data_IF_749516345046
#
_entry.id   IF_749516345046
#
_cell.length_a   1.000
_cell.length_b   1.000
_cell.length_c   1.000
_cell.angle_alpha   90.00
_cell.angle_beta   90.00
_cell.angle_gamma   90.00
#
_symmetry.space_group_name_H-M   'P 1'
#
loop_
_entity.id
_entity.type
_entity.pdbx_description
1 polymer ?
#
# COMPACT_ATOMS: atom_id res chain seq x y z
N UNK A 1 0.67 27.34 -13.82
CA UNK A 1 1.76 28.18 -14.29
C UNK A 1 2.51 27.51 -14.69
N UNK A 2 3.09 27.76 -16.00
CA UNK A 2 4.30 27.39 -16.98
C UNK A 2 5.82 27.88 -17.17
N UNK A 3 6.62 27.15 -16.43
CA UNK A 3 7.63 27.01 -15.86
C UNK A 3 9.02 26.44 -16.93
N UNK A 4 10.06 27.45 -17.04
CA UNK A 4 11.26 26.71 -18.03
C UNK A 4 12.10 26.31 -17.49
N UNK A 5 12.64 24.92 -17.83
CA UNK A 5 14.06 24.65 -16.92
C UNK A 5 14.69 23.37 -17.80
N UNK A 6 15.95 23.14 -16.79
CA UNK A 6 16.55 22.04 -17.95
C UNK A 6 16.95 20.86 -17.41
N UNK A 7 16.60 19.72 -18.83
CA UNK A 7 17.27 18.27 -18.69
C UNK A 7 18.19 17.79 -17.49
N UNK A 8 18.34 17.46 -16.39
CA UNK A 8 19.08 17.27 -15.44
C UNK A 8 20.03 15.81 -15.89
N UNK A 9 18.92 15.11 -16.22
CA UNK A 9 19.19 13.72 -16.39
C UNK A 9 17.83 12.98 -16.88
N UNK A 10 18.64 12.19 -18.00
CA UNK A 10 17.42 10.93 -18.57
C UNK A 10 17.64 9.56 -18.86
N UNK A 11 17.15 8.90 -18.06
CA UNK A 11 17.33 7.77 -18.07
C UNK A 11 16.71 6.83 -19.11
N UNK A 12 17.08 6.43 -20.55
CA UNK A 12 16.80 6.35 -21.86
C UNK A 12 15.80 4.87 -21.76
N UNK A 13 16.61 3.97 -20.87
CA UNK A 13 16.07 2.44 -20.33
C UNK A 13 14.09 2.34 -20.12
N UNK A 14 14.40 3.88 -18.60
CA UNK A 14 13.04 3.47 -18.12
C UNK A 14 12.07 4.62 -18.54
N UNK A 15 12.80 5.34 -19.60
CA UNK A 15 11.39 6.24 -19.95
C UNK A 15 11.45 7.65 -19.73
N UNK A 16 12.29 7.72 -18.17
CA UNK A 16 11.88 9.10 -17.32
C UNK A 16 12.96 9.86 -17.19
N UNK A 17 12.62 11.09 -16.71
CA UNK A 17 13.83 11.87 -16.27
C UNK A 17 13.50 13.45 -15.20
N UNK A 18 14.76 13.99 -14.92
CA UNK A 18 13.98 15.35 -14.26
C UNK A 18 14.83 16.78 -15.02
N UNK A 19 13.62 17.73 -14.46
CA UNK A 19 14.13 18.68 -14.93
C UNK A 19 14.53 19.21 -13.90
N UNK A 20 15.99 20.43 -14.20
CA UNK A 20 15.71 21.60 -12.97
C UNK A 20 15.40 22.41 -13.38
N UNK A 21 15.07 23.69 -12.73
CA UNK A 21 14.32 24.96 -12.64
C UNK A 21 15.41 25.61 -11.71
N UNK A 22 15.04 26.92 -12.57
CA UNK A 22 16.27 27.94 -11.54
C UNK A 22 16.01 28.26 -10.63
N UNK A 23 15.06 28.56 -10.07
CA UNK A 23 14.31 29.22 -8.70
C UNK A 23 13.52 28.21 -7.98
N UNK A 24 13.69 26.74 -8.47
CA UNK A 24 12.85 25.62 -7.27
C UNK A 24 14.10 24.88 -6.97
N UNK A 25 14.50 24.43 -5.30
CA UNK A 25 15.63 23.51 -4.87
C UNK A 25 15.00 21.49 -5.68
N UNK A 26 13.61 21.58 -5.93
CA UNK A 26 13.23 20.69 -6.31
C UNK A 26 13.19 20.25 -7.62
N UNK A 27 14.06 19.35 -8.08
CA UNK A 27 13.95 18.44 -9.81
C UNK A 27 12.56 18.30 -10.02
N UNK A 28 12.03 18.26 -10.95
CA UNK A 28 10.65 18.08 -11.14
C UNK A 28 10.75 16.48 -11.76
N UNK A 29 10.06 15.73 -11.85
CA UNK A 29 9.89 14.49 -12.36
C UNK A 29 8.93 14.65 -14.07
N UNK A 30 9.48 13.99 -15.06
CA UNK A 30 8.78 13.81 -15.87
C UNK A 30 8.79 12.59 -17.00
N UNK A 31 7.75 11.79 -17.94
CA UNK A 31 8.10 10.52 -18.27
C UNK A 31 8.25 11.10 -19.90
N UNK A 32 8.86 10.27 -21.03
CA UNK A 32 8.87 10.33 -22.29
C UNK A 32 7.54 10.65 -22.93
N UNK A 33 6.62 10.14 -22.12
CA UNK A 33 5.20 9.98 -22.97
C UNK A 33 4.54 11.38 -22.53
N UNK A 34 4.74 12.52 -21.73
CA UNK A 34 4.41 13.69 -21.73
C UNK A 34 4.91 14.25 -22.48
N UNK A 35 5.87 14.08 -23.33
CA UNK A 35 6.31 15.04 -24.79
C UNK A 35 5.73 14.81 -25.80
N UNK A 36 5.64 15.68 -26.78
CA UNK A 36 4.25 15.69 -28.13
C UNK A 36 5.34 14.94 -29.09
N UNK A 37 6.41 15.01 -29.56
CA UNK A 37 7.59 14.10 -30.13
C UNK A 37 8.13 13.06 -29.80
N UNK A 38 7.62 12.11 -29.05
CA UNK A 38 8.23 10.94 -28.09
C UNK A 38 9.58 9.66 -28.73
N UNK A 39 8.79 9.94 -30.26
CA UNK A 39 10.49 9.21 -30.71
C UNK A 39 11.58 9.92 -31.05
N UNK A 40 11.56 11.07 -30.40
CA UNK A 40 12.71 11.99 -30.19
C UNK A 40 13.54 11.87 -28.76
N UNK A 41 14.70 11.04 -28.40
CA UNK A 41 14.88 11.58 -27.09
C UNK A 41 15.16 12.54 -26.49
N UNK A 42 14.85 12.85 -25.48
CA UNK A 42 15.36 14.48 -25.01
C UNK A 42 17.09 13.99 -24.23
N UNK A 43 17.53 15.31 -24.17
CA UNK A 43 18.95 15.11 -24.37
C UNK A 43 19.20 15.47 -22.75
N UNK A 44 20.22 15.25 -21.72
CA UNK A 44 20.40 16.16 -20.83
C UNK A 44 20.99 17.67 -20.92
N UNK A 45 21.01 18.28 -20.75
CA UNK A 45 21.05 20.26 -20.90
C UNK A 45 20.17 20.77 -21.70
N UNK A 46 18.89 19.88 -22.35
CA UNK A 46 18.10 20.55 -23.41
C UNK A 46 17.17 20.87 -22.32
N UNK A 47 16.12 22.94 -23.12
CA UNK A 47 15.97 23.78 -22.18
C UNK A 47 14.36 23.05 -22.86
N UNK A 48 13.58 23.05 -21.79
CA UNK A 48 11.97 23.18 -22.12
C UNK A 48 11.22 23.97 -21.46
N UNK A 49 9.98 24.03 -21.60
CA UNK A 49 8.59 24.54 -20.93
C UNK A 49 7.73 24.14 -20.81
N UNK A 50 7.19 23.73 -19.65
CA UNK A 50 6.33 22.79 -19.43
C UNK A 50 5.26 23.25 -18.08
N UNK A 51 4.31 22.32 -17.86
CA UNK A 51 3.18 23.00 -16.77
C UNK A 51 3.71 21.94 -14.96
N UNK A 52 4.10 22.54 -14.26
CA UNK A 52 3.94 21.45 -13.05
C UNK A 52 2.36 20.98 -12.58
N UNK A 53 2.14 19.60 -12.35
CA UNK A 53 1.37 18.94 -11.81
C UNK A 53 1.61 18.15 -10.85
N UNK A 54 0.58 18.71 -9.83
CA UNK A 54 0.77 17.42 -8.58
C UNK A 54 -0.06 15.73 -8.74
N UNK A 55 0.83 14.93 -8.32
CA UNK A 55 -0.05 13.49 -8.62
C UNK A 55 0.28 13.05 -7.51
N UNK A 56 -0.51 12.45 -7.14
CA UNK A 56 -0.33 11.32 -5.64
C UNK A 56 0.96 12.13 -4.87
N UNK A 57 0.57 13.33 -4.90
CA UNK A 57 1.72 13.99 -3.91
C UNK A 57 3.41 14.39 -4.35
N UNK A 58 3.67 13.48 -5.81
CA UNK A 58 4.69 13.82 -6.69
C UNK A 58 4.04 15.08 -7.81
N UNK A 59 5.28 16.09 -7.72
CA UNK A 59 5.42 17.21 -8.68
C UNK A 59 5.94 16.81 -10.10
N UNK A 60 5.03 16.12 -10.78
CA UNK A 60 5.33 16.45 -12.75
C UNK A 60 5.19 17.58 -13.35
N UNK A 61 6.27 17.04 -14.48
CA UNK A 61 5.72 17.92 -15.76
C UNK A 61 4.94 17.49 -16.87
N UNK A 62 3.74 18.24 -17.05
CA UNK A 62 2.68 18.26 -18.05
C UNK A 62 2.92 19.50 -19.10
N UNK A 63 2.51 18.88 -20.25
CA UNK A 63 2.43 20.06 -21.52
C UNK A 63 3.76 20.93 -22.13
N UNK A 64 4.80 19.41 -22.20
CA UNK A 64 6.05 19.74 -22.28
C UNK A 64 6.46 20.12 -23.90
N UNK A 65 7.05 21.38 -23.87
CA UNK A 65 7.72 21.84 -24.98
C UNK A 65 9.23 22.55 -25.21
N UNK A 66 9.83 21.90 -26.69
CA UNK A 66 10.75 21.50 -26.24
C UNK A 66 11.52 23.36 -27.23
N UNK A 67 12.60 24.04 -26.10
CA UNK A 67 13.00 25.17 -26.71
C UNK A 67 14.13 25.07 -27.37
N UNK A 68 15.20 24.23 -27.60
CA UNK A 68 16.26 23.74 -28.38
C UNK A 68 16.11 23.23 -29.60
N UNK A 69 15.09 22.18 -30.16
CA UNK A 69 15.25 22.06 -31.15
C UNK A 69 14.84 23.01 -32.49
N UNK A 70 16.41 22.99 -32.71
CA UNK A 70 16.39 23.73 -34.26
C UNK A 70 16.23 22.42 -35.08
N UNK A 71 15.06 22.68 -36.11
CA UNK A 71 14.56 21.55 -37.31
C UNK A 71 16.27 21.70 -38.14
N UNK A 72 17.20 21.23 -37.35
CA UNK A 72 18.35 20.81 -38.50
C UNK A 72 18.97 19.14 -38.25
N UNK A 73 18.91 18.86 -39.42
CA UNK A 73 19.61 17.17 -39.54
C UNK A 73 18.45 16.29 -39.12
N UNK A 74 16.97 16.32 -39.75
CA UNK A 74 16.67 14.80 -40.15
C UNK A 74 17.35 14.07 -41.18
N UNK A 75 18.26 13.03 -41.00
CA UNK A 75 18.15 12.29 -42.25
C UNK A 75 16.88 11.66 -43.18
N UNK A 76 17.09 12.68 -44.67
CA UNK A 76 15.95 12.20 -46.04
C UNK A 76 15.44 10.61 -45.59
N UNK A 77 14.05 10.54 -44.77
CA UNK A 77 13.09 9.36 -45.50
C UNK A 77 12.29 10.19 -46.48
N UNK A 78 13.06 10.55 -47.81
CA UNK A 78 12.36 10.56 -49.13
C UNK A 78 11.03 9.64 -49.12
N UNK A 79 9.58 9.91 -49.40
CA UNK A 79 8.94 10.94 -50.52
C UNK A 79 7.61 10.90 -50.31
N UNK A 80 7.03 11.91 -49.96
CA UNK A 80 5.79 11.82 -50.86
C UNK A 80 5.30 13.63 -51.14
N UNK A 81 5.47 13.70 -52.13
CA UNK A 81 5.41 14.94 -52.32
C UNK A 81 3.96 15.54 -52.36
N UNK A 82 3.67 16.66 -51.69
CA UNK A 82 2.43 17.12 -51.59
C UNK A 82 2.70 18.22 -52.11
N UNK A 83 2.18 19.12 -52.97
CA UNK A 83 2.38 20.36 -53.46
C UNK A 83 1.88 20.94 -52.64
N UNK A 84 2.20 22.81 -51.64
CA UNK A 84 1.23 23.43 -51.29
C UNK A 84 0.96 24.59 -52.75
N UNK A 85 -0.68 24.34 -52.88
CA UNK A 85 -0.71 24.92 -53.65
C UNK A 85 -1.59 26.32 -52.72
N UNK A 86 -1.51 27.29 -53.11
CA UNK A 86 -1.86 29.28 -52.40
C UNK A 86 -3.17 28.82 -51.75
N UNK A 87 -3.36 29.53 -50.34
CA UNK A 87 -3.84 29.48 -49.39
C UNK A 87 -5.00 30.13 -49.87
N UNK A 88 -6.16 30.32 -50.53
CA UNK A 88 -7.59 31.08 -50.19
C UNK A 88 -7.65 32.00 -49.02
N UNK A 89 -8.78 33.11 -49.50
CA UNK A 89 -8.63 33.18 -47.84
C UNK A 89 -9.87 33.28 -46.87
N UNK A 90 -10.14 33.19 -45.85
CA UNK A 90 -10.95 32.91 -44.59
C UNK A 90 -11.96 32.43 -45.15
N UNK A 91 -12.51 31.31 -45.22
CA UNK A 91 -13.87 30.45 -45.44
C UNK A 91 -14.32 29.84 -43.70
N UNK A 92 -15.49 30.28 -43.24
CA UNK A 92 -16.02 29.83 -42.14
C UNK A 92 -15.83 28.89 -41.64
N UNK A 93 -14.88 28.45 -40.74
CA UNK A 93 -14.77 27.22 -39.88
C UNK A 93 -16.21 26.25 -39.57
N UNK A 94 -16.37 25.33 -40.15
CA UNK A 94 -17.36 24.45 -40.27
C UNK A 94 -16.18 23.57 -39.51
N UNK A 95 -16.78 23.36 -38.29
CA UNK A 95 -16.26 22.31 -37.35
C UNK A 95 -16.51 21.12 -37.64
N UNK A 96 -15.29 20.44 -37.93
CA UNK A 96 -15.46 18.64 -38.53
C UNK A 96 -16.77 18.15 -37.96
N UNK A 97 -17.92 17.63 -38.55
CA UNK A 97 -19.13 16.86 -37.84
C UNK A 97 -17.76 15.44 -37.35
N UNK A 98 -17.75 15.40 -36.62
CA UNK A 98 -16.97 14.25 -35.77
C UNK A 98 -18.10 13.08 -36.20
N UNK A 99 -17.55 11.86 -37.01
CA UNK A 99 -18.67 10.87 -37.32
C UNK A 99 -18.98 9.94 -35.52
N UNK A 100 -19.47 10.34 -34.97
CA UNK A 100 -19.95 10.09 -33.51
C UNK A 100 -21.09 9.55 -34.24
N UNK A 101 -21.20 8.02 -34.46
CA UNK A 101 -22.32 7.16 -34.26
C UNK A 101 -21.97 5.72 -34.00
N UNK A 102 -20.87 4.97 -33.51
CA UNK A 102 -20.44 3.55 -33.00
C UNK A 102 -19.81 3.44 -32.13
N UNK A 103 -19.10 4.48 -31.75
CA UNK A 103 -17.82 4.21 -30.86
C UNK A 103 -18.36 4.92 -29.28
N UNK A 104 -19.49 5.72 -29.52
CA UNK A 104 -20.15 6.71 -28.58
C UNK A 104 -21.13 5.00 -28.10
N UNK A 105 -21.93 4.19 -28.36
CA UNK A 105 -22.84 2.64 -28.36
C UNK A 105 -22.04 1.83 -27.82
N UNK A 106 -20.54 1.67 -28.32
CA UNK A 106 -19.64 0.75 -27.95
C UNK A 106 -18.76 0.80 -26.74
N UNK A 107 -18.35 2.77 -26.25
CA UNK A 107 -18.44 2.69 -24.87
C UNK A 107 -19.66 2.65 -24.00
N UNK A 108 -20.25 2.74 -24.41
CA UNK A 108 -21.95 2.58 -23.44
C UNK A 108 -22.06 1.41 -23.24
N UNK A 109 -22.42 0.55 -24.11
CA UNK A 109 -22.58 -1.18 -24.31
C UNK A 109 -21.26 -1.49 -23.02
N UNK A 110 -19.93 -0.89 -22.87
CA UNK A 110 -18.48 -1.55 -22.31
C UNK A 110 -19.43 -1.39 -20.33
N UNK A 111 -19.67 0.49 -20.29
CA UNK A 111 -20.55 0.42 -18.96
C UNK A 111 -21.53 -0.25 -18.68
N UNK A 112 -22.46 -0.16 -19.68
CA UNK A 112 -23.50 -1.24 -19.06
C UNK A 112 -23.41 -2.66 -19.14
N UNK A 113 -22.16 -3.94 -19.22
CA UNK A 113 -21.58 -4.54 -19.05
C UNK A 113 -20.92 -4.39 -17.75
N UNK A 114 -19.42 -3.45 -17.45
CA UNK A 114 -19.05 -3.70 -16.14
C UNK A 114 -20.20 -3.13 -14.89
N UNK A 115 -21.05 -2.55 -14.95
CA UNK A 115 -22.20 -2.45 -14.18
C UNK A 115 -23.23 -3.61 -13.74
N UNK A 116 -23.45 -4.29 -15.22
CA UNK A 116 -24.17 -5.00 -15.03
C UNK A 116 -23.39 -6.59 -14.09
N UNK A 117 -22.32 -6.81 -13.89
CA UNK A 117 -21.57 -7.67 -13.26
C UNK A 117 -20.96 -7.13 -12.10
N UNK A 118 -21.04 -5.69 -11.65
CA UNK A 118 -20.80 -5.00 -10.40
C UNK A 118 -21.96 -5.15 -9.93
N UNK A 119 -22.91 -5.40 -10.12
CA UNK A 119 -24.39 -5.24 -9.27
C UNK A 119 -24.21 -6.86 -9.09
N UNK A 120 -23.93 -7.88 -10.01
CA UNK A 120 -24.04 -9.68 -10.02
C UNK A 120 -23.55 -9.73 -8.56
N UNK A 121 -21.72 -9.45 -8.56
CA UNK A 121 -21.18 -9.67 -7.51
C UNK A 121 -21.19 -8.56 -6.59
N UNK A 122 -21.91 -7.41 -6.15
CA UNK A 122 -22.35 -6.81 -5.28
C UNK A 122 -23.93 -7.81 -4.64
N UNK A 123 -24.68 -8.23 -5.26
CA UNK A 123 -25.84 -8.99 -4.89
C UNK A 123 -25.29 -10.60 -4.02
N UNK A 124 -24.07 -11.19 -4.86
CA UNK A 124 -23.61 -12.25 -4.20
C UNK A 124 -22.92 -12.10 -2.98
N UNK A 125 -21.96 -10.97 -2.89
CA UNK A 125 -21.55 -10.11 -1.35
C UNK A 125 -22.70 -10.00 -0.26
N UNK A 126 -23.64 -9.16 -0.62
CA UNK A 126 -24.66 -9.27 0.07
C UNK A 126 -25.66 -11.25 0.75
N UNK A 127 -25.62 -11.52 0.04
CA UNK A 127 -26.14 -12.95 0.20
C UNK A 127 -25.81 -13.21 1.47
N UNK A 128 -23.92 -13.50 1.09
CA UNK A 128 -23.27 -13.91 2.20
C UNK A 128 -22.72 -13.31 3.47
N UNK A 129 -22.75 -11.80 3.14
CA UNK A 129 -23.17 -10.81 4.53
C UNK A 129 -24.20 -11.18 5.32
N UNK A 130 -25.48 -11.29 4.74
CA UNK A 130 -26.82 -11.55 4.88
C UNK A 130 -26.48 -12.62 5.92
N UNK A 131 -26.55 -13.68 5.37
CA UNK A 131 -26.37 -15.23 5.91
C UNK A 131 -25.18 -15.39 7.05
N UNK A 132 -24.31 -14.69 7.02
CA UNK A 132 -23.27 -14.55 8.13
C UNK A 132 -23.95 -14.57 9.35
N UNK A 133 -24.80 -13.15 8.74
CA UNK A 133 -25.81 -12.31 10.43
C UNK A 133 -27.07 -13.27 10.64
N UNK A 134 -27.49 -14.09 9.95
CA UNK A 134 -28.72 -15.24 10.30
C UNK A 134 -27.54 -16.16 11.01
N UNK A 135 -26.68 -16.65 11.26
CA UNK A 135 -25.68 -17.67 11.60
C UNK A 135 -25.30 -17.18 12.45
N UNK A 136 -24.54 -15.85 12.86
CA UNK A 136 -24.24 -15.56 14.04
C UNK A 136 -25.93 -15.52 14.92
N UNK A 137 -26.46 -15.02 14.84
CA UNK A 137 -28.21 -14.86 15.35
C UNK A 137 -28.44 -16.20 16.35
N UNK A 138 -28.48 -17.25 15.30
CA UNK A 138 -28.94 -18.46 15.57
C UNK A 138 -27.82 -18.87 16.38
N UNK A 139 -26.67 -18.59 16.40
CA UNK A 139 -25.43 -19.35 17.44
C UNK A 139 -25.92 -18.00 18.77
N UNK A 140 -26.24 -17.28 18.93
CA UNK A 140 -26.21 -16.63 19.49
C UNK A 140 -27.96 -17.27 20.80
N UNK A 141 -28.89 -17.26 19.92
CA UNK A 141 -30.26 -17.96 20.38
C UNK A 141 -29.57 -19.82 20.95
N UNK A 142 -28.44 -20.27 20.30
CA UNK A 142 -28.45 -21.48 21.15
C UNK A 142 -27.73 -21.25 22.07
N UNK A 143 -26.32 -20.37 22.40
CA UNK A 143 -25.55 -19.94 23.50
C UNK A 143 -26.62 -19.77 25.03
N UNK A 144 -27.71 -18.55 24.29
CA UNK A 144 -28.43 -18.53 25.44
C UNK A 144 -29.00 -19.90 26.03
N UNK A 145 -29.69 -20.41 25.20
CA UNK A 145 -29.90 -21.91 26.11
C UNK A 145 -29.37 -22.74 26.73
N UNK A 146 -28.33 -22.60 25.67
CA UNK A 146 -26.70 -23.79 26.61
C UNK A 146 -26.99 -22.66 28.36
N UNK A 147 -26.72 -21.84 28.43
CA UNK A 147 -26.63 -20.49 29.45
C UNK A 147 -27.86 -20.90 30.48
N UNK A 148 -28.67 -20.58 29.59
CA UNK A 148 -30.20 -20.84 30.13
C UNK A 148 -30.57 -22.09 31.29
N UNK A 149 -30.12 -23.47 30.23
CA UNK A 149 -29.97 -25.00 31.03
C UNK A 149 -29.05 -24.72 32.00
N UNK A 150 -27.86 -24.53 31.93
CA UNK A 150 -26.40 -24.22 33.34
C UNK A 150 -27.28 -23.44 34.03
N UNK A 151 -28.25 -22.48 34.08
CA UNK A 151 -28.67 -21.98 35.22
C UNK A 151 -29.69 -22.47 36.36
N UNK A 152 -30.83 -23.25 35.00
CA UNK A 152 -31.45 -23.95 35.64
C UNK A 152 -30.86 -25.12 36.37
N UNK A 153 -29.98 -26.02 35.89
CA UNK A 153 -29.14 -27.16 36.66
C UNK A 153 -28.47 -26.47 37.81
N UNK A 154 -28.10 -25.45 38.07
CA UNK A 154 -27.33 -24.97 38.97
C UNK A 154 -28.19 -23.92 40.32
N UNK A 155 -29.76 -24.36 40.02
CA UNK A 155 -30.24 -23.37 40.88
C UNK A 155 -30.75 -21.73 40.81
N UNK A 156 -31.20 -21.13 41.73
CA UNK A 156 -31.32 -19.76 41.66
C UNK A 156 -30.61 -18.76 42.29
N UNK A 157 -29.39 -18.36 41.72
CA UNK A 157 -28.21 -17.87 41.69
C UNK A 157 -29.08 -16.41 41.47
N UNK A 158 -29.01 -15.37 42.25
CA UNK A 158 -29.18 -13.88 42.34
C UNK A 158 -28.76 -13.36 41.08
N UNK A 159 -29.20 -12.76 40.28
CA UNK A 159 -28.45 -11.72 39.42
C UNK A 159 -27.76 -10.51 40.74
N UNK A 160 -26.79 -10.67 40.64
CA UNK A 160 -25.56 -10.28 41.31
C UNK A 160 -24.97 -8.70 40.20
N UNK A 161 -26.04 -8.26 40.50
CA UNK A 161 -25.98 -6.39 40.08
C UNK A 161 -24.80 -6.38 41.58
N UNK A 162 -24.06 -5.77 40.25
CA UNK A 162 -22.93 -4.89 41.19
C UNK A 162 -23.50 -4.18 42.51
N UNK A 163 -23.10 -4.02 43.95
CA UNK A 163 -23.24 -3.24 44.64
C UNK A 163 -23.19 -1.65 44.22
N UNK A 164 -23.81 -0.66 44.72
CA UNK A 164 -23.83 0.76 44.44
C UNK A 164 -22.41 1.20 44.67
N UNK A 165 -21.51 0.98 45.98
CA UNK A 165 -20.26 0.96 45.99
C UNK A 165 -19.19 0.15 45.13
N UNK A 166 -19.84 -1.17 44.81
CA UNK A 166 -19.21 -1.58 43.24
C UNK A 166 -18.98 -0.85 42.28
N UNK A 167 -20.22 -0.55 41.51
CA UNK A 167 -20.27 0.49 40.75
C UNK A 167 -19.58 1.58 40.81
N UNK A 168 -19.49 2.69 42.10
CA UNK A 168 -18.68 3.68 42.63
C UNK A 168 -17.28 3.59 42.12
N UNK A 169 -16.67 2.41 42.85
CA UNK A 169 -15.57 1.62 42.33
C UNK A 169 -14.95 1.56 41.35
N UNK A 170 -15.98 1.10 40.50
CA UNK A 170 -15.86 0.68 38.53
C UNK A 170 -15.63 1.88 37.83
N UNK A 171 -16.54 3.41 38.67
CA UNK A 171 -16.39 4.64 38.21
C UNK A 171 -15.21 5.11 38.46
N UNK A 172 -14.35 5.40 39.80
CA UNK A 172 -13.57 5.59 39.60
C UNK A 172 -12.11 5.02 39.65
N UNK A 173 -12.08 4.15 39.30
CA UNK A 173 -11.27 3.36 38.37
C UNK A 173 -11.55 3.13 36.93
N UNK A 174 -11.61 4.38 36.64
CA UNK A 174 -11.90 5.16 35.12
C UNK A 174 -10.48 3.81 34.39
N UNK A 175 -11.55 2.65 33.49
CA UNK A 175 -11.11 1.64 32.82
C UNK A 175 -10.10 2.67 31.64
N UNK A 176 -9.07 2.94 31.68
CA UNK A 176 -8.39 2.63 30.80
C UNK A 176 -7.79 1.11 30.49
N UNK A 177 -8.60 1.02 29.69
CA UNK A 177 -7.91 -0.83 28.85
C UNK A 177 -7.12 -0.52 28.58
N UNK A 178 -6.07 -0.39 29.47
CA UNK A 178 -4.55 -1.09 29.19
C UNK A 178 -4.44 -2.33 28.60
N UNK A 179 -4.20 -2.68 27.08
CA UNK A 179 -3.95 -3.88 26.93
C UNK A 179 -2.67 -4.39 26.87
N UNK A 180 -2.69 -4.36 28.34
CA UNK A 180 -1.29 -5.41 28.66
C UNK A 180 -1.32 -6.70 29.60
N UNK A 181 -1.48 -7.58 28.39
CA UNK A 181 -1.72 -9.02 28.90
C UNK A 181 -0.39 -9.59 29.68
N UNK A 182 -0.83 -9.14 31.12
CA UNK A 182 0.01 -9.80 31.83
C UNK A 182 -0.85 -11.31 32.52
N UNK A 183 -0.59 -12.10 31.78
CA UNK A 183 -0.37 -13.61 31.79
C UNK A 183 0.07 -14.08 33.07
N UNK A 184 -0.52 -13.77 33.82
CA UNK A 184 -0.20 -14.64 35.78
C UNK A 184 -1.21 -15.61 35.70
N UNK A 185 -0.60 -16.68 34.89
CA UNK A 185 -0.96 -18.07 34.98
C UNK A 185 -0.46 -18.75 36.40
N UNK A 186 -1.50 -18.42 37.18
CA UNK A 186 -1.35 -19.41 38.80
C UNK A 186 -2.16 -21.16 38.03
N UNK A 187 -1.10 -21.62 38.21
CA UNK A 187 -1.64 -23.14 37.97
C UNK A 187 -2.00 -23.85 39.64
N UNK A 188 -3.13 -24.39 39.62
CA UNK A 188 -3.11 -25.24 41.09
C UNK A 188 -2.43 -26.43 40.70
N UNK A 189 -1.90 -27.01 41.58
CA UNK A 189 -0.80 -28.22 41.65
C UNK A 189 -2.16 -28.69 42.59
N UNK A 190 -2.69 -30.28 42.38
CA UNK A 190 -2.96 -30.84 42.82
C UNK A 190 -4.08 -31.73 41.73
N UNK A 191 -4.17 -33.22 41.19
CA UNK A 191 -3.16 -34.37 41.38
C UNK A 191 -2.80 -35.45 40.32
N UNK A 192 -1.35 -35.47 40.15
CA UNK A 192 -1.54 -37.00 39.29
C UNK A 192 -2.18 -37.09 38.12
N UNK A 193 -1.24 -37.39 36.68
CA UNK A 193 -0.78 -38.67 36.50
C UNK A 193 0.59 -38.14 35.66
N UNK A 194 1.44 -39.04 36.05
CA UNK A 194 2.85 -39.66 34.82
C UNK A 194 2.27 -39.36 33.30
N UNK A 195 3.38 -38.66 32.65
CA UNK A 195 4.45 -38.87 32.36
C UNK A 195 5.42 -38.10 31.50
N UNK A 196 6.43 -38.22 31.92
CA UNK A 196 8.05 -38.20 31.23
C UNK A 196 8.36 -36.86 30.09
N UNK A 197 9.20 -35.34 30.85
CA UNK A 197 9.19 -34.52 30.31
C UNK A 197 10.88 -34.81 29.93
N UNK A 198 10.95 -34.74 28.66
CA UNK A 198 12.43 -34.24 28.43
C UNK A 198 12.72 -32.89 27.77
N UNK A 199 12.42 -31.94 28.46
CA UNK A 199 12.66 -30.34 28.14
C UNK A 199 14.19 -29.64 28.56
N UNK A 200 14.81 -29.85 27.24
CA UNK A 200 16.42 -29.26 27.20
C UNK A 200 16.05 -27.68 27.92
N UNK A 201 16.19 -27.76 28.93
CA UNK A 201 16.34 -26.09 30.12
C UNK A 201 17.83 -25.16 28.82
N UNK A 202 17.21 -23.97 28.07
CA UNK A 202 18.00 -23.68 27.52
C UNK A 202 17.85 -21.77 28.10
N UNK A 203 18.99 -21.09 28.74
CA UNK A 203 18.64 -20.87 29.30
C UNK A 203 18.16 -18.81 29.01
N UNK A 204 16.87 -18.33 30.16
CA UNK A 204 16.37 -16.75 29.20
C UNK A 204 17.60 -16.16 29.47
N UNK A 205 18.52 -15.62 28.33
CA UNK A 205 19.35 -14.46 28.23
C UNK A 205 18.73 -13.27 28.21
N UNK A 206 19.31 -12.39 28.99
CA UNK A 206 18.75 -10.96 28.61
C UNK A 206 19.36 -10.29 27.58
N UNK A 207 18.85 -10.02 26.16
CA UNK A 207 19.55 -9.57 25.12
C UNK A 207 19.49 -7.78 25.63
N UNK A 208 20.63 -6.81 24.98
CA UNK A 208 20.37 -5.39 25.20
C UNK A 208 20.73 -5.29 23.75
N UNK A 209 20.58 -3.91 23.25
CA UNK A 209 21.52 -3.68 22.40
C UNK A 209 22.29 -2.98 22.42
N UNK A 210 23.39 -3.36 21.81
CA UNK A 210 25.00 -2.29 22.44
C UNK A 210 25.45 -2.24 20.86
N UNK A 211 24.84 -2.16 19.71
CA UNK A 211 24.94 -1.33 18.89
C UNK A 211 25.95 -2.01 17.74
N UNK A 212 25.70 -3.32 18.07
CA UNK A 212 26.09 -4.66 16.80
C UNK A 212 25.24 -5.10 15.61
N UNK A 213 26.02 -5.15 14.88
CA UNK A 213 24.83 -4.92 13.38
C UNK A 213 24.85 -6.17 12.57
N UNK A 214 26.53 -7.18 12.61
CA UNK A 214 25.96 -7.94 11.80
C UNK A 214 26.29 -9.51 12.19
N UNK A 215 26.50 -10.55 11.53
CA UNK A 215 25.79 -11.87 11.92
C UNK A 215 27.18 -12.45 12.95
N UNK A 216 28.08 -12.23 12.39
CA UNK A 216 29.51 -12.26 12.74
C UNK A 216 30.10 -12.10 14.49
N UNK A 217 28.81 -11.28 15.15
CA UNK A 217 29.59 -10.37 16.10
C UNK A 217 28.25 -11.26 16.94
N UNK A 218 27.28 -12.24 17.13
CA UNK A 218 26.06 -12.98 17.20
C UNK A 218 26.69 -14.29 18.26
N UNK A 219 26.21 -14.83 19.66
CA UNK A 219 26.67 -15.39 20.03
C UNK A 219 25.79 -16.67 19.88
N UNK A 220 24.41 -16.50 19.45
CA UNK A 220 23.51 -17.26 19.67
C UNK A 220 22.42 -17.32 18.20
N UNK A 221 21.59 -17.66 17.78
CA UNK A 221 20.66 -17.22 16.88
C UNK A 221 19.33 -16.91 17.86
N UNK A 222 19.11 -17.24 19.30
CA UNK A 222 17.76 -15.95 19.97
C UNK A 222 18.18 -14.88 20.28
N UNK A 223 19.60 -14.73 20.34
CA UNK A 223 20.42 -13.24 20.40
C UNK A 223 20.11 -12.53 19.09
N UNK A 224 20.49 -13.27 17.72
CA UNK A 224 20.45 -12.78 16.53
C UNK A 224 18.69 -12.23 15.76
N UNK A 225 18.27 -12.93 16.65
CA UNK A 225 16.63 -12.83 16.35
C UNK A 225 16.05 -11.79 17.55
N UNK A 226 16.71 -11.37 18.33
CA UNK A 226 16.25 -10.67 19.64
C UNK A 226 16.57 -8.92 18.64
N UNK A 227 17.90 -8.95 18.25
CA UNK A 227 18.38 -7.82 17.84
C UNK A 227 17.72 -7.46 16.26
N UNK A 228 17.22 -7.86 15.59
CA UNK A 228 16.20 -7.80 14.20
C UNK A 228 15.04 -7.29 14.57
N UNK A 229 14.56 -7.74 16.20
CA UNK A 229 13.37 -6.91 16.35
C UNK A 229 13.50 -6.45 17.07
N UNK A 230 14.50 -5.81 17.81
CA UNK A 230 14.31 -4.63 19.31
C UNK A 230 15.52 -3.48 18.94
N UNK A 231 16.85 -4.09 18.10
CA UNK A 231 17.56 -3.21 18.08
C UNK A 231 17.72 -2.41 16.01
N UNK A 232 17.78 -0.77 16.07
CA UNK A 232 18.34 -0.25 15.05
C UNK A 232 18.71 -0.68 14.09
N UNK A 233 19.31 -0.19 13.30
CA UNK A 233 20.10 -0.42 12.10
C UNK A 233 21.44 -2.08 12.16
N UNK A 234 19.86 -3.08 12.17
CA UNK A 234 20.78 -4.47 12.10
C UNK A 234 20.68 -4.30 10.44
N UNK A 235 21.91 -5.26 10.42
CA UNK A 235 22.40 -5.69 8.73
C UNK A 235 22.68 -7.70 8.72
N UNK A 236 21.59 -8.42 9.47
CA UNK A 236 21.74 -9.47 9.72
C UNK A 236 21.09 -10.53 9.18
N UNK A 237 20.14 -10.16 8.14
CA UNK A 237 18.41 -10.82 7.90
C UNK A 237 19.09 -10.02 6.04
N UNK A 238 19.31 -10.55 5.33
CA UNK A 238 19.66 -10.41 4.12
C UNK A 238 18.69 -10.12 3.24
N UNK A 239 17.88 -10.94 3.06
CA UNK A 239 16.87 -11.60 2.33
C UNK A 239 15.17 -11.61 2.88
N UNK A 240 15.28 -10.67 4.29
CA UNK A 240 14.14 -9.74 5.14
C UNK A 240 13.30 -10.81 5.71
N UNK A 241 13.52 -12.19 5.41
CA UNK A 241 12.31 -13.38 5.65
C UNK A 241 12.13 -13.19 7.35
N UNK A 242 13.20 -12.59 8.17
CA UNK A 242 13.02 -12.61 9.64
C UNK A 242 13.77 -13.92 9.79
N UNK A 243 14.52 -14.90 9.54
CA UNK A 243 15.57 -15.36 10.23
C UNK A 243 17.07 -15.09 9.91
N UNK A 244 17.19 -14.27 10.93
CA UNK A 244 18.84 -13.85 11.03
C UNK A 244 19.59 -14.79 10.51
N UNK A 245 21.03 -14.48 10.04
CA UNK A 245 22.60 -15.27 10.17
C UNK A 245 22.04 -16.66 9.91
N UNK A 246 21.12 -16.99 8.82
CA UNK A 246 21.16 -18.65 8.52
C UNK A 246 22.65 -19.18 8.15
N UNK A 247 23.42 -18.47 7.44
CA UNK A 247 24.74 -18.92 6.90
C UNK A 247 25.39 -19.47 8.31
N UNK A 248 25.13 -18.79 9.40
CA UNK A 248 26.68 -19.01 10.63
C UNK A 248 25.78 -20.04 11.44
N UNK A 249 24.50 -19.86 11.62
CA UNK A 249 23.76 -20.91 12.42
C UNK A 249 22.91 -22.18 12.10
N UNK A 250 23.09 -22.55 10.42
CA UNK A 250 22.35 -23.41 9.37
C UNK A 250 21.24 -23.81 10.06
N UNK A 251 20.13 -22.71 10.07
CA UNK A 251 18.97 -22.91 9.90
C UNK A 251 18.42 -22.54 8.52
#
# INVERSE_FOLDING_TARGET
>A
MFLEGKIKHYNSTRGFGFIQVEDEPKDIFFHIKDFPSWHIKPNEGELLKFRVIEEQGEFKASDIVRLNLKPEDQPLLEQHSFNYRSIPPAEKIVLPRKSVSRLKYMVLFVLIVIAGLGFVAYQKVQDHRVAKQLKAEQLIKEQKRIVEQQREALGHLPDRILSVQGRKNLDTVGYAVNTQQRNISVSPQSEASKLAIVQKNEPIADFKCDGRTHCSQMRSYDEAVFFIRNCPNTQMDGNHDGEPCEKQFRR
#
